data_IF_328994545008
#
_entry.id   IF_328994545008
#
_cell.length_a   1.000
_cell.length_b   1.000
_cell.length_c   1.000
_cell.angle_alpha   90.00
_cell.angle_beta   90.00
_cell.angle_gamma   90.00
#
_symmetry.space_group_name_H-M   'P 1'
#
loop_
_entity.id
_entity.type
_entity.pdbx_description
1 polymer ?
#
# COMPACT_ATOMS: atom_id res chain seq x y z
N UNK A 1 -5.03 -21.02 -18.15
CA UNK A 1 -3.79 -21.38 -17.39
C UNK A 1 -4.39 -21.28 -15.82
N UNK A 2 -3.67 -22.13 -14.89
CA UNK A 2 -3.37 -22.08 -13.52
C UNK A 2 -2.96 -21.17 -12.62
N UNK A 3 -3.41 -19.45 -12.09
CA UNK A 3 -2.68 -18.26 -11.83
C UNK A 3 -2.25 -18.72 -10.48
N UNK A 4 -3.21 -19.74 -9.38
CA UNK A 4 -3.14 -19.78 -8.59
C UNK A 4 -1.86 -19.74 -7.63
N UNK A 5 -0.81 -19.30 -6.55
CA UNK A 5 0.00 -19.10 -5.97
C UNK A 5 0.31 -19.06 -4.39
N UNK A 6 0.92 -19.52 -4.07
CA UNK A 6 1.03 -19.30 -2.03
C UNK A 6 2.01 -19.00 -2.08
N UNK A 7 1.96 -18.31 -0.56
CA UNK A 7 2.86 -17.12 -0.27
C UNK A 7 2.78 -16.48 0.92
N UNK A 8 4.19 -16.75 2.03
CA UNK A 8 3.89 -16.62 3.43
C UNK A 8 2.42 -17.51 4.08
N UNK A 9 2.43 -19.04 3.86
CA UNK A 9 1.27 -19.49 4.06
C UNK A 9 0.08 -19.23 3.75
N UNK A 10 -0.09 -18.33 2.90
CA UNK A 10 -1.85 -17.71 2.01
C UNK A 10 -1.92 -18.14 0.71
N UNK A 11 -3.11 -18.30 0.26
CA UNK A 11 -2.91 -18.53 -1.17
C UNK A 11 -3.73 -17.46 -1.53
N UNK A 12 -2.95 -17.33 -2.53
CA UNK A 12 -3.45 -15.89 -3.25
C UNK A 12 -4.05 -16.66 -5.02
N UNK A 13 -5.20 -15.80 -5.18
CA UNK A 13 -5.72 -16.21 -6.73
C UNK A 13 -5.22 -16.43 -7.93
N UNK A 14 -4.07 -14.64 -8.14
CA UNK A 14 -3.18 -14.94 -9.22
C UNK A 14 -1.59 -14.34 -8.36
N UNK A 15 -0.72 -14.22 -8.91
CA UNK A 15 0.49 -13.63 -8.25
C UNK A 15 0.36 -11.97 -8.83
N UNK A 16 -0.74 -11.40 -9.53
CA UNK A 16 -0.74 -10.10 -9.73
C UNK A 16 -1.02 -9.25 -8.64
N UNK A 17 -0.08 -8.43 -8.04
CA UNK A 17 -0.22 -7.17 -7.29
C UNK A 17 0.15 -6.18 -7.75
N UNK A 18 -0.41 -4.87 -7.29
CA UNK A 18 0.14 -3.31 -7.50
C UNK A 18 1.03 -3.30 -6.46
N UNK A 19 1.71 -2.58 -7.14
CA UNK A 19 2.65 -1.95 -6.37
C UNK A 19 2.73 -0.84 -5.78
N UNK A 20 3.46 -0.71 -4.35
CA UNK A 20 2.97 0.45 -3.58
C UNK A 20 3.34 1.47 -4.22
N UNK A 21 2.21 2.58 -4.03
CA UNK A 21 1.99 3.93 -4.72
C UNK A 21 1.19 3.96 -5.88
N UNK A 22 1.15 3.20 -6.41
CA UNK A 22 0.52 3.18 -7.18
C UNK A 22 -0.99 2.57 -7.36
N UNK A 23 -1.38 2.12 -6.44
CA UNK A 23 -2.91 2.43 -6.01
C UNK A 23 -3.58 3.09 -4.42
N UNK A 24 -2.88 4.20 -4.53
CA UNK A 24 -3.38 4.72 -3.16
C UNK A 24 -3.31 3.39 -2.34
N UNK A 25 -5.28 3.54 -1.57
CA UNK A 25 -5.01 2.69 -0.28
C UNK A 25 -6.15 1.97 -1.38
N UNK A 26 -6.51 1.49 -2.28
CA UNK A 26 -7.28 1.10 -3.42
C UNK A 26 -8.83 1.71 -3.01
N UNK A 27 -8.80 2.84 -2.61
CA UNK A 27 -10.11 3.47 -2.38
C UNK A 27 -10.65 4.00 -4.15
N UNK A 28 -9.88 4.87 -4.57
CA UNK A 28 -9.91 5.29 -5.73
C UNK A 28 -10.07 4.74 -6.98
N UNK A 29 -9.39 3.08 -6.70
CA UNK A 29 -9.32 1.92 -7.61
C UNK A 29 -10.63 1.25 -7.96
N UNK A 30 -11.05 1.19 -6.93
CA UNK A 30 -12.56 0.49 -6.46
C UNK A 30 -13.53 0.89 -7.16
N UNK A 31 -13.51 2.19 -7.50
CA UNK A 31 -14.71 2.83 -8.84
C UNK A 31 -14.95 1.84 -9.68
N UNK A 32 -13.77 1.93 -10.65
CA UNK A 32 -13.36 1.35 -11.49
C UNK A 32 -13.13 -0.13 -11.83
N UNK A 33 -12.93 -1.22 -10.91
CA UNK A 33 -12.90 -2.38 -10.79
C UNK A 33 -13.27 -2.92 -9.35
N UNK A 34 -13.67 -4.07 -9.41
CA UNK A 34 -13.31 -5.16 -8.28
C UNK A 34 -11.99 -5.52 -7.64
N UNK A 35 -11.14 -4.64 -6.37
CA UNK A 35 -10.26 -5.13 -6.09
C UNK A 35 -9.46 -6.84 -5.79
N UNK A 36 -10.88 -7.26 -5.52
CA UNK A 36 -10.75 -8.75 -5.38
C UNK A 36 -10.90 -9.48 -6.27
N UNK A 37 -10.64 -8.98 -7.66
CA UNK A 37 -10.08 -9.75 -9.02
C UNK A 37 -8.63 -9.75 -9.08
N UNK A 38 -7.97 -9.06 -8.73
CA UNK A 38 -6.47 -8.95 -8.12
C UNK A 38 -5.82 -10.19 -7.48
N UNK A 39 -4.83 -10.50 -7.52
CA UNK A 39 -3.63 -11.15 -6.45
C UNK A 39 -3.59 -10.52 -5.07
N UNK A 40 -3.38 -9.55 -5.09
CA UNK A 40 -3.09 -8.38 -4.42
C UNK A 40 -3.18 -7.05 -4.54
N UNK A 41 -2.57 -6.22 -3.55
CA UNK A 41 -2.18 -5.17 -3.88
C UNK A 41 -0.86 -4.46 -2.63
N UNK A 42 -0.61 -3.53 -2.75
CA UNK A 42 0.53 -2.78 -1.21
C UNK A 42 0.20 -1.46 -1.51
N UNK A 43 -0.54 -1.19 -0.23
CA UNK A 43 -0.89 0.53 -0.04
C UNK A 43 0.60 1.11 -0.62
N UNK A 44 -0.02 2.69 -0.50
CA UNK A 44 0.88 3.67 -0.20
C UNK A 44 1.64 3.75 1.12
N UNK A 45 3.40 3.74 0.76
CA UNK A 45 3.73 3.93 2.40
C UNK A 45 3.37 4.87 3.18
N UNK A 46 3.22 4.00 4.31
CA UNK A 46 2.83 4.98 5.52
C UNK A 46 4.10 5.43 6.04
N UNK A 47 4.47 6.92 6.93
CA UNK A 47 5.26 7.54 7.42
C UNK A 47 4.58 7.85 8.79
N UNK A 48 4.87 8.05 10.03
CA UNK A 48 5.04 8.37 11.32
C UNK A 48 4.20 9.62 11.18
N UNK A 49 4.47 10.65 10.32
CA UNK A 49 3.77 11.46 10.62
C UNK A 49 3.46 11.95 8.88
N UNK A 50 2.10 12.29 9.02
CA UNK A 50 1.46 13.15 7.27
C UNK A 50 3.15 14.11 6.68
N UNK A 51 2.96 13.58 5.51
CA UNK A 51 3.43 14.47 4.67
C UNK A 51 3.16 14.25 3.08
N UNK A 52 2.91 16.03 2.90
CA UNK A 52 2.24 16.64 1.67
C UNK A 52 3.60 15.82 0.35
N UNK A 53 4.09 15.65 0.13
CA UNK A 53 5.42 14.83 -0.95
C UNK A 53 5.72 16.52 -0.99
N UNK A 54 7.01 16.22 -2.27
CA UNK A 54 7.89 17.11 -2.78
C UNK A 54 6.83 17.91 -4.00
N UNK A 55 7.38 19.48 -4.41
CA UNK A 55 6.72 20.34 -5.06
C UNK A 55 6.28 19.67 -6.52
N UNK A 56 5.64 20.49 -7.40
CA UNK A 56 5.25 19.80 -8.62
C UNK A 56 6.27 20.78 -9.68
N UNK A 57 6.72 20.14 -10.82
CA UNK A 57 6.43 18.65 -11.34
C UNK A 57 6.80 18.06 -10.73
N UNK A 58 5.81 16.37 -10.59
CA UNK A 58 6.20 15.59 -9.82
C UNK A 58 6.84 14.42 -10.62
N UNK A 59 5.96 14.16 -11.56
CA UNK A 59 6.01 13.27 -12.29
C UNK A 59 6.10 13.65 -14.03
N UNK A 60 6.80 12.37 -15.14
CA UNK A 60 7.45 13.26 -16.16
C UNK A 60 7.15 11.63 -17.34
N UNK A 61 6.87 11.72 -17.98
CA UNK A 61 7.19 10.44 -19.38
C UNK A 61 8.69 10.52 -19.68
N UNK A 62 9.00 9.32 -20.33
CA UNK A 62 10.00 8.87 -21.21
C UNK A 62 9.48 7.78 -22.21
N UNK A 63 10.27 7.78 -23.47
CA UNK A 63 10.26 6.44 -24.09
C UNK A 63 10.78 5.22 -23.49
N UNK A 64 9.23 5.00 -23.16
CA UNK A 64 8.97 3.47 -22.37
C UNK A 64 8.82 3.60 -20.99
N UNK A 65 8.38 4.83 -20.28
CA UNK A 65 8.14 4.96 -18.92
C UNK A 65 8.11 6.33 -18.21
N UNK A 66 7.89 6.28 -17.27
CA UNK A 66 8.01 7.74 -16.60
C UNK A 66 8.68 7.50 -15.59
N UNK A 67 8.89 8.99 -14.61
CA UNK A 67 9.72 9.31 -13.52
C UNK A 67 9.05 9.57 -12.62
N UNK A 68 9.03 9.64 -12.03
CA UNK A 68 8.50 10.41 -10.47
C UNK A 68 9.09 10.93 -9.06
N UNK A 69 8.70 12.08 -8.72
CA UNK A 69 9.33 12.39 -7.28
C UNK A 69 8.20 13.11 -6.52
N UNK A 70 7.74 11.93 -5.67
CA UNK A 70 6.41 12.07 -5.36
C UNK A 70 6.57 12.70 -3.72
N UNK A 71 7.62 12.26 -3.60
CA UNK A 71 8.21 12.41 -1.60
C UNK A 71 7.14 12.22 -0.91
N UNK A 72 6.71 11.02 -0.66
CA UNK A 72 5.96 10.19 0.26
C UNK A 72 5.26 10.89 0.49
N UNK A 73 4.06 11.67 -0.32
CA UNK A 73 3.09 12.22 0.61
C UNK A 73 2.10 10.89 0.42
N UNK A 74 1.47 10.97 2.31
CA UNK A 74 0.69 9.72 2.57
C UNK A 74 0.37 10.80 4.24
N UNK A 75 -0.80 10.15 3.96
CA UNK A 75 -1.79 10.85 5.55
C UNK A 75 -1.18 10.39 6.73
N UNK A 76 -0.23 9.72 6.79
CA UNK A 76 0.67 9.40 8.60
C UNK A 76 -0.01 8.25 8.72
N UNK A 77 0.51 7.85 10.00
CA UNK A 77 0.01 6.42 10.58
C UNK A 77 -1.39 6.53 11.24
N UNK A 78 -1.89 7.59 11.92
CA UNK A 78 -3.21 7.80 12.24
C UNK A 78 -4.15 8.07 11.75
N UNK A 79 -4.28 8.89 10.50
CA UNK A 79 -5.35 8.57 9.85
C UNK A 79 -5.52 7.25 8.56
N UNK A 80 -4.27 6.65 8.51
CA UNK A 80 -3.71 5.27 7.78
C UNK A 80 -5.17 4.08 8.67
N UNK A 81 -4.66 4.22 10.02
CA UNK A 81 -4.99 3.81 11.00
C UNK A 81 -6.70 3.93 11.08
N UNK A 82 -6.99 5.04 11.30
CA UNK A 82 -8.39 5.52 11.72
C UNK A 82 -9.30 5.55 9.92
N UNK A 83 -9.03 5.44 9.18
CA UNK A 83 -9.91 5.82 7.87
C UNK A 83 -9.25 4.92 6.81
N UNK A 84 -8.33 4.91 7.01
CA UNK A 84 -7.99 3.78 5.24
C UNK A 84 -7.90 2.34 5.51
N UNK A 85 -7.37 1.82 6.85
CA UNK A 85 -7.46 0.49 7.24
C UNK A 85 -8.89 -0.23 7.50
N UNK A 86 -9.83 0.33 7.86
CA UNK A 86 -11.12 0.37 8.24
C UNK A 86 -12.30 0.09 7.10
N UNK A 87 -11.96 1.10 5.86
CA UNK A 87 -12.11 0.75 4.79
C UNK A 87 -11.65 -0.48 3.69
N UNK A 88 -10.44 -0.78 4.03
CA UNK A 88 -9.62 -1.97 3.01
C UNK A 88 -9.98 -3.25 3.62
N UNK A 89 -10.41 -3.59 5.05
CA UNK A 89 -10.94 -4.52 6.01
C UNK A 89 -12.84 -4.44 5.45
N UNK A 90 -13.42 -3.49 5.19
CA UNK A 90 -14.81 -3.45 5.06
C UNK A 90 -15.07 -3.68 3.64
N UNK A 91 -13.85 -3.74 2.53
CA UNK A 91 -14.49 -3.76 1.01
C UNK A 91 -13.27 -4.78 0.43
N UNK A 92 -12.11 -5.14 0.65
CA UNK A 92 -11.19 -6.38 0.76
C UNK A 92 -11.78 -7.72 1.14
N UNK A 93 -12.20 -8.25 0.49
CA UNK A 93 -12.51 -9.66 1.18
C UNK A 93 -11.42 -10.88 0.94
N UNK A 94 -11.02 -11.18 -0.52
CA UNK A 94 -10.34 -11.63 -1.32
C UNK A 94 -8.36 -11.41 -1.36
N UNK A 95 -8.61 -10.21 -2.02
CA UNK A 95 -7.29 -9.57 -2.51
C UNK A 95 -6.67 -10.12 -1.09
N UNK A 96 -5.29 -9.50 -1.50
CA UNK A 96 -4.23 -9.74 -0.20
C UNK A 96 -3.50 -8.43 -0.23
N UNK A 97 -3.71 -7.73 0.88
CA UNK A 97 -3.17 -6.45 1.20
C UNK A 97 -1.84 -6.49 1.84
N UNK A 98 -0.94 -5.55 1.99
CA UNK A 98 0.31 -4.94 2.12
C UNK A 98 0.05 -3.50 2.23
N UNK A 99 0.91 -3.65 3.87
CA UNK A 99 0.80 -2.07 4.54
C UNK A 99 2.12 -1.70 3.70
N UNK A 100 2.65 -0.64 3.07
CA UNK A 100 3.74 -0.24 2.54
C UNK A 100 4.25 0.77 3.99
N UNK A 101 5.75 0.65 4.68
CA UNK A 101 6.49 1.21 5.35
C UNK A 101 7.46 2.41 4.73
N UNK A 102 7.28 3.55 5.48
CA UNK A 102 8.36 4.20 4.87
C UNK A 102 9.08 4.87 6.15
N UNK A 103 10.10 5.02 6.71
CA UNK A 103 10.84 5.60 7.68
C UNK A 103 12.39 6.18 7.60
N UNK A 104 12.65 7.25 8.22
CA UNK A 104 14.48 7.82 8.04
C UNK A 104 14.80 7.23 9.01
N UNK A 105 14.45 6.52 10.09
CA UNK A 105 14.94 5.83 11.37
C UNK A 105 14.20 4.68 11.59
N UNK A 106 15.39 3.05 12.15
CA UNK A 106 14.66 2.03 12.75
C UNK A 106 13.64 1.92 13.71
N UNK A 107 13.93 3.42 14.41
CA UNK A 107 12.80 3.56 15.66
C UNK A 107 11.47 4.36 14.71
N UNK A 108 11.04 4.57 13.69
CA UNK A 108 9.78 4.78 13.17
C UNK A 108 9.17 3.83 12.52
N UNK A 109 10.27 2.98 11.91
CA UNK A 109 9.29 1.13 11.61
C UNK A 109 9.00 1.13 12.41
N UNK A 110 9.68 0.63 13.83
CA UNK A 110 9.18 0.20 15.16
C UNK A 110 7.80 0.45 15.28
N UNK A 111 7.63 2.36 15.63
CA UNK A 111 6.20 3.11 16.21
C UNK A 111 5.59 2.73 15.12
N UNK A 112 5.95 2.89 13.45
CA UNK A 112 4.64 2.21 12.52
C UNK A 112 4.34 0.75 12.92
N UNK A 113 4.86 -0.30 13.26
CA UNK A 113 4.30 -1.41 12.73
C UNK A 113 3.57 -1.68 14.38
N UNK A 114 4.36 -1.20 15.66
CA UNK A 114 3.47 -1.15 16.85
C UNK A 114 2.35 -0.22 16.69
N UNK A 115 1.91 0.63 15.57
CA UNK A 115 0.85 1.52 15.63
C UNK A 115 -0.24 1.11 14.78
N UNK A 116 0.10 -0.18 14.04
CA UNK A 116 -0.76 -0.78 13.07
C UNK A 116 -0.93 -2.85 13.58
N UNK A 117 -0.27 -3.29 13.84
CA UNK A 117 -0.05 -4.53 14.15
C UNK A 117 -1.26 -4.91 14.74
N UNK A 118 -2.02 -4.41 15.28
CA UNK A 118 -3.57 -4.88 16.01
C UNK A 118 -4.56 -4.57 14.76
N UNK A 119 -4.43 -3.92 13.86
CA UNK A 119 -5.62 -3.19 12.99
C UNK A 119 -5.96 -4.93 11.96
N UNK A 120 -7.00 -4.65 11.21
CA UNK A 120 -7.34 -5.75 10.50
C UNK A 120 -7.41 -5.15 8.88
N UNK A 121 -7.36 -5.81 8.00
CA UNK A 121 -7.93 -5.51 6.82
C UNK A 121 -6.20 -5.78 5.91
N UNK A 122 -5.24 -6.50 6.74
CA UNK A 122 -3.62 -6.36 5.71
C UNK A 122 -3.46 -7.64 6.46
N UNK A 123 -2.43 -8.74 5.11
CA UNK A 123 -1.84 -9.94 5.33
C UNK A 123 -0.21 -9.64 6.02
N UNK A 124 0.49 -8.24 5.80
CA UNK A 124 1.80 -8.05 6.49
C UNK A 124 1.86 -6.69 5.61
N UNK A 125 3.09 -6.49 6.24
CA UNK A 125 4.30 -5.10 5.89
C UNK A 125 5.05 -5.07 4.74
N UNK A 126 5.11 -4.38 4.21
CA UNK A 126 6.51 -4.05 3.20
C UNK A 126 6.99 -3.22 3.75
N UNK A 127 8.47 -3.32 4.09
CA UNK A 127 9.46 -2.11 4.48
C UNK A 127 10.10 -1.47 2.68
N UNK A 128 9.72 -0.39 2.99
CA UNK A 128 10.38 0.21 1.94
C UNK A 128 11.75 1.11 2.68
N UNK A 129 13.12 0.15 2.04
CA UNK A 129 14.31 0.86 2.28
C UNK A 129 14.95 1.46 0.98
N UNK A 130 14.18 1.85 -0.14
CA UNK A 130 15.04 2.57 -0.79
C UNK A 130 15.23 4.18 -0.78
#
# INVERSE_FOLDING_TARGET
VRLTTELFGVKFQSPVLLAAGTCGFGLELAEFFDLNDLGGFVTKSVTVDPRHGNEAPRVTEFGGGMLNSIGLANPGLESTRREKLPWIASNVTRAQVFVSLAGHTVSEFFRLIEGLDDDQGFLGFELNLS
#
